data_IF_634061855286
#
_entry.id   IF_634061855286
#
_cell.length_a   1.000
_cell.length_b   1.000
_cell.length_c   1.000
_cell.angle_alpha   90.00
_cell.angle_beta   90.00
_cell.angle_gamma   90.00
#
_symmetry.space_group_name_H-M   'P 1'
#
loop_
_entity.id
_entity.type
_entity.pdbx_description
1 polymer ?
#
# COMPACT_ATOMS: atom_id res chain seq x y z
N UNK A 1 34.98 -41.94 -22.04
CA UNK A 1 34.43 -40.47 -21.28
C UNK A 1 33.58 -39.54 -21.87
N UNK A 2 32.01 -39.62 -21.82
CA UNK A 2 31.37 -38.62 -22.32
C UNK A 2 31.78 -37.17 -22.45
N UNK A 3 31.15 -36.37 -22.90
CA UNK A 3 31.73 -34.99 -23.28
C UNK A 3 30.75 -34.47 -22.97
N UNK A 4 30.87 -33.48 -21.77
CA UNK A 4 29.97 -32.60 -21.28
C UNK A 4 29.67 -31.55 -22.01
N UNK A 5 28.76 -31.46 -23.07
CA UNK A 5 28.57 -30.45 -23.74
C UNK A 5 27.74 -28.74 -22.93
N UNK A 6 28.76 -27.98 -22.65
CA UNK A 6 28.34 -27.12 -22.13
C UNK A 6 27.83 -25.78 -22.61
N UNK A 7 26.22 -25.53 -22.95
CA UNK A 7 25.34 -25.20 -24.04
C UNK A 7 25.82 -23.61 -23.11
N UNK A 8 26.41 -22.58 -23.66
CA UNK A 8 26.13 -21.35 -22.66
C UNK A 8 24.93 -20.64 -23.81
N UNK A 9 23.97 -20.62 -22.34
CA UNK A 9 22.13 -19.17 -22.96
C UNK A 9 23.04 -18.41 -22.98
N UNK A 10 22.80 -17.42 -23.54
CA UNK A 10 22.48 -15.95 -23.44
C UNK A 10 22.01 -15.53 -22.50
N UNK A 11 21.95 -14.69 -21.38
CA UNK A 11 21.30 -14.28 -20.56
C UNK A 11 20.60 -12.93 -21.13
N UNK A 12 19.34 -12.20 -21.94
CA UNK A 12 18.85 -11.04 -22.03
C UNK A 12 19.28 -9.99 -20.86
N UNK A 13 19.51 -8.78 -20.46
CA UNK A 13 19.38 -7.93 -19.56
C UNK A 13 18.57 -7.09 -19.69
N UNK A 14 17.59 -6.87 -18.48
CA UNK A 14 16.78 -5.95 -18.52
C UNK A 14 17.42 -4.81 -18.83
N UNK A 15 16.29 -3.60 -19.33
CA UNK A 15 16.79 -2.21 -19.33
C UNK A 15 17.01 -1.65 -17.78
N UNK A 16 18.13 -0.88 -17.83
CA UNK A 16 18.43 -0.21 -16.32
C UNK A 16 16.95 0.61 -16.05
N UNK A 17 16.10 0.89 -17.02
CA UNK A 17 14.55 1.96 -16.57
C UNK A 17 13.67 0.90 -16.16
N UNK A 18 13.82 -0.36 -15.73
CA UNK A 18 13.34 -1.40 -15.34
C UNK A 18 13.21 -1.29 -13.44
N UNK A 19 14.29 -0.77 -12.87
CA UNK A 19 14.97 -0.99 -11.38
C UNK A 19 14.37 0.54 -10.98
N UNK A 20 13.47 1.28 -11.84
CA UNK A 20 13.26 2.38 -11.06
C UNK A 20 12.15 2.70 -10.04
N UNK A 21 12.59 3.77 -8.69
CA UNK A 21 11.79 3.75 -7.96
C UNK A 21 10.66 4.39 -7.67
N UNK A 22 9.96 5.04 -8.65
CA UNK A 22 9.30 6.27 -9.32
C UNK A 22 7.64 5.68 -8.81
N UNK A 23 7.57 4.05 -8.96
CA UNK A 23 6.20 3.31 -9.00
C UNK A 23 6.08 3.61 -6.73
N UNK A 24 6.87 3.17 -6.23
CA UNK A 24 7.21 3.45 -4.86
C UNK A 24 6.66 4.81 -4.53
N UNK A 25 7.79 5.69 -5.06
CA UNK A 25 7.62 6.88 -4.45
C UNK A 25 6.60 7.39 -4.73
N UNK A 26 5.87 7.22 -6.08
CA UNK A 26 4.77 8.26 -5.54
C UNK A 26 3.44 7.67 -4.46
N UNK A 27 3.74 6.04 -5.11
CA UNK A 27 2.42 5.34 -3.86
C UNK A 27 3.04 6.00 -2.09
N UNK A 28 4.16 5.86 -2.00
CA UNK A 28 4.54 6.27 -0.45
C UNK A 28 4.51 7.37 -0.29
N UNK A 29 4.46 8.64 -1.02
CA UNK A 29 4.15 9.75 -1.11
C UNK A 29 2.52 10.03 -1.27
N UNK A 30 2.07 9.24 -1.82
CA UNK A 30 0.20 9.84 -1.96
C UNK A 30 -0.02 9.07 -0.35
N UNK A 31 0.60 8.32 0.15
CA UNK A 31 -0.05 7.62 1.34
C UNK A 31 0.65 8.76 2.76
N UNK A 32 2.04 9.45 2.27
CA UNK A 32 1.95 10.37 3.35
C UNK A 32 1.33 11.80 3.33
N UNK A 33 0.63 12.18 2.21
CA UNK A 33 -0.38 12.96 2.01
C UNK A 33 -0.86 12.93 2.78
N UNK A 34 -2.34 11.96 2.17
CA UNK A 34 -3.39 11.11 2.79
C UNK A 34 -2.95 11.04 4.45
N UNK A 35 -2.04 10.58 4.83
CA UNK A 35 -2.09 10.37 6.39
C UNK A 35 -1.92 11.98 6.90
N UNK A 36 -1.26 12.99 6.41
CA UNK A 36 -1.26 14.25 7.05
C UNK A 36 -2.34 15.31 6.74
N UNK A 37 -3.27 14.82 5.88
CA UNK A 37 -4.81 15.01 5.87
C UNK A 37 -5.60 14.54 6.89
N UNK A 38 -5.67 13.61 7.07
CA UNK A 38 -5.98 12.66 8.44
C UNK A 38 -5.61 13.53 9.28
N UNK A 39 -4.49 13.71 9.99
CA UNK A 39 -3.36 14.16 10.59
C UNK A 39 -4.18 16.00 11.24
N UNK A 40 -4.05 16.55 10.04
CA UNK A 40 -4.99 17.88 10.28
C UNK A 40 -6.27 17.60 10.40
N UNK A 41 -6.80 16.98 9.60
CA UNK A 41 -8.67 16.75 9.89
C UNK A 41 -8.73 16.75 11.50
N UNK A 42 -8.27 15.62 12.46
CA UNK A 42 -8.29 15.39 14.27
C UNK A 42 -7.78 16.33 14.97
N UNK A 43 -6.48 17.28 14.33
CA UNK A 43 -6.42 18.05 14.78
C UNK A 43 -7.71 19.46 15.11
N UNK A 44 -7.88 19.54 13.63
CA UNK A 44 -9.23 20.55 13.57
C UNK A 44 -10.63 19.83 14.49
N UNK A 45 -10.81 19.14 14.64
CA UNK A 45 -11.94 18.08 14.64
C UNK A 45 -12.39 17.33 16.49
N UNK A 46 -11.28 16.69 16.73
CA UNK A 46 -11.01 16.16 17.56
C UNK A 46 -11.79 16.33 19.05
N UNK A 47 -11.38 17.57 19.41
CA UNK A 47 -11.60 18.26 21.00
C UNK A 47 -12.75 18.90 20.18
N UNK A 48 -13.35 19.64 19.09
CA UNK A 48 -14.38 19.86 19.44
C UNK A 48 -15.79 19.74 18.50
N UNK A 49 -15.52 18.29 17.92
CA UNK A 49 -16.75 17.74 17.38
C UNK A 49 -16.84 15.86 17.89
N UNK A 50 -15.39 15.85 18.43
CA UNK A 50 -15.41 14.52 18.34
C UNK A 50 -15.42 13.71 20.20
N UNK A 51 -15.64 14.66 20.94
CA UNK A 51 -15.50 14.43 22.44
C UNK A 51 -17.16 13.26 22.99
N UNK A 52 -17.93 13.75 22.20
CA UNK A 52 -19.29 13.49 22.06
C UNK A 52 -19.85 12.44 21.45
N UNK A 53 -19.84 11.03 21.43
CA UNK A 53 -20.45 9.96 20.48
C UNK A 53 -21.77 10.03 20.08
N UNK A 54 -22.87 11.23 20.83
CA UNK A 54 -23.95 11.07 21.42
C UNK A 54 -25.02 12.32 20.14
N UNK A 55 -23.74 13.43 20.21
CA UNK A 55 -24.04 14.34 19.47
C UNK A 55 -24.18 14.31 17.95
N UNK A 56 -25.05 14.65 18.03
CA UNK A 56 -25.29 15.04 15.64
C UNK A 56 -24.17 15.57 14.88
N UNK A 57 -23.17 16.13 15.74
CA UNK A 57 -21.55 16.55 15.19
C UNK A 57 -21.01 15.17 15.02
N UNK A 58 -21.15 14.58 15.89
CA UNK A 58 -19.65 13.38 15.69
C UNK A 58 -20.63 12.36 14.69
N UNK A 59 -21.62 12.71 14.44
CA UNK A 59 -22.53 11.64 13.17
C UNK A 59 -22.08 12.28 12.04
N UNK A 60 -21.59 13.06 11.57
CA UNK A 60 -21.49 13.96 10.59
C UNK A 60 -19.93 13.90 10.27
N UNK A 61 -18.84 14.00 11.49
CA UNK A 61 -17.49 14.55 11.48
C UNK A 61 -16.65 13.01 11.59
N UNK A 62 -17.49 12.30 12.44
CA UNK A 62 -16.88 10.84 12.42
C UNK A 62 -17.38 9.66 11.75
N UNK A 63 -18.54 9.40 12.52
CA UNK A 63 -19.33 8.37 11.81
C UNK A 63 -19.50 7.99 10.24
N UNK A 64 -19.93 9.66 9.82
CA UNK A 64 -19.95 9.84 8.30
C UNK A 64 -18.31 9.23 7.69
N UNK A 65 -17.58 9.58 8.20
CA UNK A 65 -16.25 9.06 7.41
C UNK A 65 -15.85 7.64 8.04
N UNK A 66 -16.20 6.63 8.93
CA UNK A 66 -16.13 5.43 9.29
C UNK A 66 -16.81 4.75 8.13
N UNK A 67 -17.72 5.00 7.64
CA UNK A 67 -18.59 4.49 7.16
C UNK A 67 -18.38 4.83 5.67
N UNK A 68 -17.79 5.66 5.28
CA UNK A 68 -17.52 5.77 3.75
C UNK A 68 -16.39 5.53 4.20
N UNK A 69 -15.15 5.25 4.62
CA UNK A 69 -13.54 4.33 4.47
C UNK A 69 -13.90 3.09 4.46
N UNK A 70 -15.13 2.50 5.48
CA UNK A 70 -14.98 0.90 4.77
C UNK A 70 -15.89 0.38 3.52
N UNK A 71 -16.76 1.55 3.31
CA UNK A 71 -17.28 1.35 1.70
C UNK A 71 -16.11 1.36 0.83
N UNK A 72 -15.42 2.30 0.75
CA UNK A 72 -14.06 2.56 0.02
C UNK A 72 -12.90 1.44 -0.40
N UNK A 73 -12.62 1.38 1.37
CA UNK A 73 -11.66 0.16 0.82
C UNK A 73 -12.13 -1.07 0.83
N UNK A 74 -13.62 -1.20 1.19
CA UNK A 74 -13.82 -2.71 0.49
C UNK A 74 -14.07 -2.55 -1.01
N UNK A 75 -14.48 -1.48 -1.60
CA UNK A 75 -14.53 -1.40 -3.23
C UNK A 75 -13.33 -1.60 -3.30
N UNK A 76 -11.98 -0.74 -3.16
CA UNK A 76 -10.94 -0.63 -3.70
C UNK A 76 -10.18 -1.97 -3.29
N UNK A 77 -10.18 -2.65 -2.61
CA UNK A 77 -9.58 -4.02 -2.15
C UNK A 77 -10.04 -4.96 -3.33
N UNK A 78 -11.83 -4.98 -3.71
CA UNK A 78 -12.00 -5.82 -4.10
C UNK A 78 -11.84 -6.07 -6.08
N UNK A 79 -11.43 -4.21 -6.34
CA UNK A 79 -11.15 -4.08 -7.44
C UNK A 79 -9.62 -4.06 -7.58
N UNK A 80 -9.18 -3.96 -7.21
CA UNK A 80 -7.62 -4.02 -6.83
C UNK A 80 -6.99 -5.75 -7.01
N UNK A 81 -7.61 -6.65 -6.30
CA UNK A 81 -7.75 -8.10 -6.34
C UNK A 81 -8.12 -8.30 -7.24
N UNK A 82 -9.26 -8.20 -7.85
CA UNK A 82 -9.94 -8.98 -8.78
C UNK A 82 -9.09 -8.41 -9.98
N UNK A 83 -8.92 -6.97 -10.39
CA UNK A 83 -7.66 -6.70 -11.29
C UNK A 83 -6.64 -7.56 -11.49
N UNK A 84 -5.80 -7.87 -9.88
CA UNK A 84 -4.44 -8.26 -10.24
C UNK A 84 -4.65 -9.92 -10.89
N UNK A 85 -6.07 -10.63 -10.21
CA UNK A 85 -6.07 -12.03 -11.06
C UNK A 85 -6.21 -11.91 -12.14
N UNK A 86 -6.92 -11.32 -12.81
CA UNK A 86 -7.56 -10.98 -14.17
C UNK A 86 -6.29 -11.15 -15.06
N UNK A 87 -5.21 -10.00 -14.83
CA UNK A 87 -4.10 -9.23 -15.79
C UNK A 87 -2.82 -10.60 -15.18
N UNK A 88 -3.16 -11.42 -14.31
CA UNK A 88 -1.96 -12.31 -14.53
C UNK A 88 -1.64 -12.87 -15.25
N UNK A 89 -0.50 -13.54 -15.11
CA UNK A 89 0.63 -14.07 -15.98
C UNK A 89 0.09 -15.87 -15.98
N UNK A 90 -0.15 -16.17 -17.39
CA UNK A 90 -0.86 -17.62 -17.29
C UNK A 90 0.49 -18.53 -17.47
N UNK A 91 1.32 -18.42 -17.72
CA UNK A 91 2.37 -19.02 -18.61
C UNK A 91 3.82 -18.93 -17.71
N UNK A 92 3.72 -18.70 -16.43
CA UNK A 92 4.31 -18.51 -15.29
C UNK A 92 5.97 -19.42 -15.63
N UNK A 93 5.44 -20.60 -16.40
CA UNK A 93 6.59 -21.62 -16.88
C UNK A 93 7.59 -21.03 -18.04
N UNK A 94 7.00 -20.33 -18.88
CA UNK A 94 7.73 -19.88 -19.46
C UNK A 94 8.78 -18.02 -19.71
N UNK A 95 8.63 -17.94 -18.28
CA UNK A 95 9.37 -16.39 -17.83
C UNK A 95 10.65 -16.17 -18.36
N UNK A 96 11.57 -15.61 -18.92
CA UNK A 96 12.53 -15.17 -18.94
C UNK A 96 13.37 -14.96 -17.80
N UNK A 97 14.65 -14.99 -17.41
CA UNK A 97 15.26 -14.70 -16.24
C UNK A 97 14.83 -12.92 -16.06
N UNK A 98 15.26 -12.17 -17.29
CA UNK A 98 14.78 -11.10 -17.58
C UNK A 98 13.79 -10.47 -16.82
N UNK A 99 12.95 -10.77 -17.60
CA UNK A 99 11.13 -10.42 -16.85
C UNK A 99 10.81 -11.07 -15.64
N UNK A 100 11.92 -11.82 -14.79
CA UNK A 100 11.19 -12.45 -13.77
C UNK A 100 12.11 -11.65 -12.69
N UNK A 101 13.20 -11.03 -13.21
CA UNK A 101 14.36 -10.34 -12.26
C UNK A 101 13.45 -8.91 -12.00
N UNK A 102 13.00 -8.23 -13.59
CA UNK A 102 11.68 -6.78 -13.52
C UNK A 102 10.65 -7.05 -12.54
N UNK A 103 10.06 -8.19 -12.43
CA UNK A 103 8.82 -8.64 -11.55
C UNK A 103 9.40 -8.56 -9.88
N UNK A 104 10.12 -9.10 -9.65
CA UNK A 104 10.96 -9.23 -8.67
C UNK A 104 11.00 -7.96 -7.72
N UNK A 105 11.61 -6.87 -8.80
CA UNK A 105 11.58 -5.25 -8.69
C UNK A 105 10.63 -4.73 -8.18
N UNK A 106 9.52 -5.34 -8.90
CA UNK A 106 8.22 -4.36 -8.44
C UNK A 106 7.43 -4.96 -7.37
N UNK A 107 7.93 -6.24 -7.22
CA UNK A 107 7.64 -6.99 -5.75
C UNK A 107 8.21 -6.70 -4.47
N UNK A 108 9.20 -6.10 -4.78
CA UNK A 108 10.27 -5.60 -4.01
C UNK A 108 9.52 -3.74 -3.69
N UNK A 109 9.32 -3.09 -4.37
CA UNK A 109 8.71 -2.10 -4.60
C UNK A 109 7.09 -2.13 -3.65
N UNK A 110 6.49 -3.19 -3.96
CA UNK A 110 5.01 -3.53 -3.32
C UNK A 110 5.38 -3.69 -2.17
N UNK A 111 6.26 -4.30 -1.83
CA UNK A 111 6.48 -4.80 0.24
C UNK A 111 7.32 -3.03 0.46
N UNK A 112 7.72 -2.48 0.12
CA UNK A 112 8.65 -1.24 0.78
C UNK A 112 7.13 -0.62 1.03
N UNK A 113 6.12 -0.33 -0.28
CA UNK A 113 5.18 0.53 -0.04
C UNK A 113 4.14 -0.30 1.30
N UNK A 114 4.26 -1.42 1.29
CA UNK A 114 3.47 -2.43 2.43
C UNK A 114 4.33 -2.12 3.92
N UNK A 115 5.18 -1.96 3.72
CA UNK A 115 6.04 -1.74 4.88
C UNK A 115 5.76 0.05 5.76
N UNK A 116 5.64 0.53 4.75
CA UNK A 116 5.55 2.17 5.15
C UNK A 116 4.09 1.95 5.60
N UNK A 117 2.57 1.30 5.16
CA UNK A 117 1.63 1.36 5.14
C UNK A 117 1.24 1.09 6.52
N UNK A 118 2.49 -0.08 7.02
CA UNK A 118 1.88 -1.25 8.30
C UNK A 118 2.94 0.05 9.62
N UNK A 119 3.80 0.75 9.01
CA UNK A 119 4.47 1.62 10.07
C UNK A 119 3.44 2.97 10.64
N UNK A 120 2.84 3.31 9.39
CA UNK A 120 1.46 4.47 9.27
C UNK A 120 1.02 3.99 10.71
N UNK A 121 -0.42 2.57 10.19
CA UNK A 121 -1.21 1.95 10.69
C UNK A 121 -1.01 1.73 12.35
N UNK A 122 0.35 0.90 12.46
CA UNK A 122 0.38 -0.02 13.27
C UNK A 122 1.18 0.39 14.26
N UNK A 123 1.99 1.42 14.26
CA UNK A 123 2.87 2.58 14.94
C UNK A 123 2.36 3.31 14.99
N UNK A 124 2.31 4.41 14.40
CA UNK A 124 1.63 6.11 14.26
C UNK A 124 0.59 5.74 14.97
N UNK A 125 -0.48 5.33 13.87
CA UNK A 125 -2.05 5.84 14.78
C UNK A 125 -2.30 4.76 15.88
N UNK A 126 -1.79 3.86 16.08
CA UNK A 126 -2.16 2.55 17.09
C UNK A 126 -1.50 3.59 18.03
N UNK A 127 -0.11 4.27 18.40
CA UNK A 127 0.19 4.74 19.48
C UNK A 127 -0.42 6.06 19.61
N UNK A 128 -0.51 7.04 18.67
CA UNK A 128 -2.11 7.92 18.71
C UNK A 128 -2.96 7.82 19.49
N UNK A 129 -4.16 6.77 19.65
CA UNK A 129 -4.77 6.40 20.13
C UNK A 129 -4.80 6.01 21.66
N UNK A 130 -3.15 5.55 22.19
CA UNK A 130 -2.77 5.28 23.16
C UNK A 130 -2.64 6.85 24.12
N UNK A 131 -2.64 7.45 23.23
CA UNK A 131 -2.78 9.39 23.32
C UNK A 131 -3.64 9.64 23.91
N UNK A 132 -5.09 9.16 23.05
CA UNK A 132 -6.33 9.55 23.05
C UNK A 132 -7.08 8.85 24.22
N UNK A 133 -6.66 7.46 24.58
CA UNK A 133 -7.07 7.38 25.99
C UNK A 133 -6.85 7.79 27.18
N UNK A 134 -5.76 8.60 27.17
CA UNK A 134 -5.25 9.74 28.35
C UNK A 134 -6.26 11.05 27.85
N UNK A 135 -7.16 10.93 27.15
CA UNK A 135 -7.61 12.12 26.87
C UNK A 135 -9.22 12.43 27.36
N UNK A 136 -9.64 11.26 26.92
CA UNK A 136 -11.24 10.73 27.38
C UNK A 136 -11.78 9.51 27.85
#
# INVERSE_FOLDING_TARGET
MAQTQTTTTAVARPPLTAFSWKSAGIAIGALIVFDVLINVYERLYAFSKGLDYTSPEYNTYWLGMLFAELVLEAVTAGALWGWLWVTRDRALDRLTPAEELKRYWALGLFVLTYTYAVYAGASYFTEQDGTWHQTV
#
